data_IF_828235502354
#
_entry.id   IF_828235502354
#
_cell.length_a   1.000
_cell.length_b   1.000
_cell.length_c   1.000
_cell.angle_alpha   90.00
_cell.angle_beta   90.00
_cell.angle_gamma   90.00
#
_symmetry.space_group_name_H-M   'P 1'
#
loop_
_entity.id
_entity.type
_entity.pdbx_description
1 polymer ?
#
# COMPACT_ATOMS: atom_id res chain seq x y z
N UNK A 1 2.98 -1.36 3.38
CA UNK A 1 4.66 -1.03 3.81
C UNK A 1 5.20 -0.63 1.59
N UNK A 2 5.36 0.18 1.49
CA UNK A 2 5.68 0.69 0.03
C UNK A 2 6.60 1.78 0.20
N UNK A 3 7.76 0.71 -0.48
CA UNK A 3 9.04 1.14 -0.98
C UNK A 3 8.61 2.64 -1.74
N UNK A 4 9.07 3.54 -1.65
CA UNK A 4 9.10 4.84 -2.27
C UNK A 4 10.56 5.29 -2.15
N UNK A 5 10.88 4.74 -3.16
CA UNK A 5 12.15 5.64 -4.04
C UNK A 5 13.54 5.55 -3.16
N UNK A 6 14.40 5.01 -3.35
CA UNK A 6 16.14 5.13 -3.21
C UNK A 6 16.76 6.85 -3.06
N UNK A 7 17.10 7.46 -2.00
CA UNK A 7 17.56 8.64 -2.11
C UNK A 7 18.97 8.22 -1.98
N UNK A 8 19.82 8.16 -2.35
CA UNK A 8 21.19 8.31 -2.15
C UNK A 8 21.72 9.18 -1.89
N UNK A 9 21.70 10.13 -1.12
CA UNK A 9 22.36 11.03 -0.42
C UNK A 9 23.74 10.91 -0.52
N UNK A 10 24.70 11.59 -1.12
CA UNK A 10 25.98 11.95 -0.76
C UNK A 10 26.26 12.70 0.45
N UNK A 11 26.57 12.09 1.84
CA UNK A 11 26.59 12.59 2.96
C UNK A 11 28.11 14.01 2.35
N UNK A 12 27.54 15.05 2.55
CA UNK A 12 28.37 16.45 2.69
C UNK A 12 29.58 15.96 3.01
N UNK A 13 30.68 16.24 2.73
CA UNK A 13 32.38 16.02 2.95
C UNK A 13 32.45 17.60 3.17
N UNK A 14 32.52 18.32 4.39
CA UNK A 14 33.56 19.55 4.61
C UNK A 14 35.16 19.63 4.44
N UNK A 15 35.47 20.08 3.71
CA UNK A 15 36.99 20.02 2.87
C UNK A 15 38.16 20.15 5.07
N UNK A 16 39.04 18.83 4.67
CA UNK A 16 40.24 19.52 4.95
C UNK A 16 41.54 18.65 4.04
N UNK A 17 42.62 19.00 3.24
CA UNK A 17 42.87 17.83 3.21
C UNK A 17 44.30 16.63 3.35
N UNK A 18 44.38 16.19 2.90
CA UNK A 18 45.89 15.76 2.59
C UNK A 18 45.93 13.96 2.01
N UNK A 19 46.69 13.78 0.78
CA UNK A 19 47.65 12.49 0.46
C UNK A 19 47.11 10.95 1.25
N UNK A 20 47.13 10.07 0.10
CA UNK A 20 47.47 8.92 -0.05
C UNK A 20 46.45 7.50 0.66
N UNK A 21 47.04 6.44 -0.53
CA UNK A 21 46.82 5.23 -0.29
C UNK A 21 45.10 4.21 0.11
N UNK A 22 44.82 3.22 -0.66
CA UNK A 22 44.51 2.13 -0.76
C UNK A 22 43.01 2.03 0.13
N UNK A 23 42.20 1.62 -0.66
CA UNK A 23 41.14 0.62 -0.41
C UNK A 23 39.98 2.18 -0.70
N UNK A 24 39.16 1.19 -1.66
CA UNK A 24 38.29 2.44 -2.23
C UNK A 24 36.55 1.31 -1.01
N UNK A 25 36.98 2.24 0.29
CA UNK A 25 35.90 1.77 1.16
C UNK A 25 34.27 2.19 0.36
N UNK A 26 33.73 1.28 0.23
CA UNK A 26 32.47 1.22 -0.26
C UNK A 26 31.65 2.01 0.98
N UNK A 27 31.26 2.95 0.95
CA UNK A 27 30.78 4.21 2.25
C UNK A 27 29.45 3.29 2.07
N UNK A 28 28.80 3.31 3.60
CA UNK A 28 27.32 2.12 4.02
C UNK A 28 26.32 3.20 2.89
N UNK A 29 25.21 2.50 2.51
CA UNK A 29 24.15 3.13 1.82
C UNK A 29 22.83 3.48 3.01
N UNK A 30 22.18 4.73 2.90
CA UNK A 30 20.94 4.24 3.54
C UNK A 30 19.96 4.13 2.51
N UNK A 31 18.77 3.38 3.10
CA UNK A 31 17.65 3.39 2.51
C UNK A 31 16.81 4.01 3.43
N UNK A 32 15.13 4.16 2.95
CA UNK A 32 13.83 4.76 4.07
C UNK A 32 12.74 3.03 3.07
N UNK A 33 12.03 2.84 4.89
CA UNK A 33 10.75 2.52 4.90
C UNK A 33 9.28 3.04 5.19
N UNK A 34 8.45 3.22 4.48
CA UNK A 34 7.39 3.79 4.72
C UNK A 34 6.10 2.70 5.00
N UNK A 35 5.53 2.90 6.30
CA UNK A 35 4.43 2.51 6.66
C UNK A 35 3.26 3.54 6.77
N UNK A 36 2.02 3.46 5.93
CA UNK A 36 1.05 3.84 6.20
C UNK A 36 0.14 3.31 7.60
N UNK A 37 -0.19 4.17 8.65
CA UNK A 37 -1.03 3.74 9.99
C UNK A 37 -1.70 4.83 10.29
N UNK A 38 -2.73 4.61 11.08
CA UNK A 38 -3.62 5.73 11.43
C UNK A 38 -3.58 7.22 12.01
N UNK A 39 -2.31 6.99 11.99
CA UNK A 39 -1.75 8.28 12.77
C UNK A 39 -1.04 8.56 11.45
N UNK A 40 -1.26 8.29 10.13
CA UNK A 40 -0.19 9.43 8.78
C UNK A 40 0.64 7.99 8.39
N UNK A 41 1.95 8.42 7.69
CA UNK A 41 2.82 7.44 7.53
C UNK A 41 3.97 8.07 8.48
N UNK A 42 4.64 6.76 9.05
CA UNK A 42 5.73 6.28 9.34
C UNK A 42 7.37 6.40 8.47
N UNK A 43 8.24 6.78 8.76
CA UNK A 43 9.27 7.07 7.75
C UNK A 43 10.65 5.92 8.73
N UNK A 44 10.70 4.53 8.50
CA UNK A 44 12.16 4.13 9.16
C UNK A 44 13.26 4.61 8.20
N UNK A 45 14.02 5.00 8.95
CA UNK A 45 15.95 4.76 7.94
C UNK A 45 16.48 4.20 8.17
N UNK A 46 17.29 3.15 7.49
CA UNK A 46 17.72 1.78 7.99
C UNK A 46 19.29 2.21 7.20
N UNK A 47 20.41 1.40 7.60
CA UNK A 47 22.00 1.47 7.43
C UNK A 47 22.14 0.01 6.77
N UNK A 48 22.83 0.21 5.90
CA UNK A 48 23.48 -0.69 5.37
C UNK A 48 25.05 -0.27 4.90
N UNK A 49 25.52 -1.86 5.07
CA UNK A 49 27.18 -1.97 5.26
C UNK A 49 27.36 -1.62 3.89
N UNK A 50 26.96 -2.14 2.97
CA UNK A 50 27.04 -2.02 0.96
C UNK A 50 26.15 -1.59 0.48
N UNK A 51 26.36 -1.05 -0.50
CA UNK A 51 25.17 -1.04 -1.39
C UNK A 51 24.87 -2.49 -1.99
N UNK A 52 25.66 -3.64 -2.06
CA UNK A 52 24.88 -4.68 -2.37
C UNK A 52 24.14 -5.01 -1.01
N UNK A 53 24.44 -4.76 0.13
CA UNK A 53 23.50 -5.25 0.69
C UNK A 53 22.28 -4.71 0.91
N UNK A 54 22.50 -3.59 0.60
CA UNK A 54 21.10 -2.58 0.48
C UNK A 54 20.22 -3.11 -0.97
N UNK A 55 20.69 -3.24 -1.89
CA UNK A 55 20.30 -4.12 -3.00
C UNK A 55 19.41 -5.27 -2.47
N UNK A 56 20.34 -6.17 -1.34
CA UNK A 56 19.69 -7.60 -1.10
C UNK A 56 18.20 -6.88 -0.06
N UNK A 57 18.81 -6.38 1.05
CA UNK A 57 17.17 -5.51 1.86
C UNK A 57 16.11 -5.12 1.02
N UNK A 58 16.47 -4.05 0.39
CA UNK A 58 15.20 -3.53 -0.78
C UNK A 58 14.67 -5.22 -1.43
N UNK A 59 15.23 -5.74 -2.05
CA UNK A 59 14.47 -6.98 -2.70
C UNK A 59 14.06 -8.03 -1.64
N UNK A 60 14.32 -8.28 -0.39
CA UNK A 60 13.64 -8.71 0.24
C UNK A 60 12.18 -8.37 1.04
N UNK A 61 12.31 -7.25 1.37
CA UNK A 61 11.37 -6.23 1.59
C UNK A 61 10.29 -6.08 0.39
N UNK A 62 10.52 -5.71 -0.57
CA UNK A 62 9.61 -5.56 -1.82
C UNK A 62 8.54 -7.25 -1.95
N UNK A 63 9.68 -8.08 -1.96
CA UNK A 63 9.32 -9.66 -1.94
C UNK A 63 8.58 -10.21 -0.48
N UNK A 64 9.01 -9.89 0.65
CA UNK A 64 8.43 -10.18 1.94
C UNK A 64 7.25 -9.42 1.53
N UNK A 65 6.53 -8.05 1.29
CA UNK A 65 5.39 -7.33 0.93
C UNK A 65 4.98 -8.17 -0.01
N UNK A 66 4.53 -8.12 -1.34
CA UNK A 66 4.38 -9.27 -2.49
C UNK A 66 3.94 -10.48 -2.08
N UNK A 67 4.73 -11.09 -1.13
CA UNK A 67 4.00 -12.27 -0.30
C UNK A 67 3.22 -12.19 1.15
N UNK A 68 3.41 -11.06 1.59
CA UNK A 68 2.28 -10.97 2.18
C UNK A 68 1.16 -10.23 2.15
N UNK A 69 0.89 -9.81 0.68
CA UNK A 69 -0.13 -9.04 0.09
C UNK A 69 -1.12 -10.41 -0.56
N UNK A 70 -0.13 -11.31 -1.34
CA UNK A 70 -0.85 -12.73 -1.60
C UNK A 70 -1.53 -13.58 -0.58
N UNK A 71 -0.89 -13.65 1.02
CA UNK A 71 -1.40 -14.27 2.28
C UNK A 71 -2.60 -13.84 2.80
N UNK A 72 -2.64 -12.70 2.75
CA UNK A 72 -3.64 -11.49 3.21
C UNK A 72 -4.58 -11.29 2.87
N UNK A 73 -4.77 -12.03 1.23
CA UNK A 73 -6.14 -11.74 0.17
C UNK A 73 -7.09 -10.92 0.17
N UNK A 74 -7.50 -10.00 1.37
CA UNK A 74 -8.22 -8.85 1.24
C UNK A 74 -7.69 -8.49 2.38
N UNK A 75 -8.29 -6.45 2.23
CA UNK A 75 -8.55 -5.97 3.62
C UNK A 75 -9.51 -5.08 3.27
N UNK A 76 -10.04 -5.41 4.57
CA UNK A 76 -12.07 -4.45 4.74
C UNK A 76 -11.77 -3.28 5.85
N UNK A 77 -12.32 -2.50 5.61
CA UNK A 77 -12.91 -1.05 6.10
C UNK A 77 -13.93 -0.44 6.29
N UNK A 78 -14.56 -0.38 7.90
CA UNK A 78 -15.50 0.46 7.76
C UNK A 78 -15.80 1.95 7.42
N UNK A 79 -16.57 2.39 6.67
CA UNK A 79 -16.88 3.59 5.65
C UNK A 79 -17.68 4.31 5.49
N UNK A 80 -18.09 5.11 5.15
CA UNK A 80 -19.71 5.96 5.19
C UNK A 80 -19.23 6.39 3.23
N UNK A 81 -20.54 5.64 2.78
CA UNK A 81 -20.91 6.44 1.24
C UNK A 81 -21.68 6.79 1.13
N UNK A 82 -22.35 7.95 0.64
CA UNK A 82 -23.45 8.52 0.37
C UNK A 82 -24.54 9.10 1.12
N UNK A 83 -23.85 8.95 2.33
CA UNK A 83 -24.37 8.90 4.29
C UNK A 83 -24.48 7.64 4.66
N UNK A 84 -24.42 6.57 3.81
CA UNK A 84 -24.48 5.41 4.70
C UNK A 84 -23.52 4.21 5.10
N UNK A 85 -23.86 3.46 5.88
CA UNK A 85 -22.71 3.22 6.84
C UNK A 85 -22.22 1.46 5.69
N UNK A 86 -20.84 1.36 5.59
CA UNK A 86 -20.60 0.55 4.52
C UNK A 86 -19.54 -0.41 5.02
N UNK A 87 -18.75 -1.44 4.04
CA UNK A 87 -17.77 -1.65 4.47
C UNK A 87 -16.78 -1.85 2.80
N UNK A 88 -15.90 -1.41 2.79
CA UNK A 88 -14.56 -1.30 1.64
C UNK A 88 -13.98 -2.50 2.04
N UNK A 89 -14.31 -3.29 0.92
CA UNK A 89 -13.14 -4.54 0.43
C UNK A 89 -12.56 -4.56 -0.09
N UNK A 90 -11.12 -4.36 0.07
CA UNK A 90 -10.39 -4.70 -1.15
C UNK A 90 -9.30 -6.22 -1.62
N UNK A 91 -10.08 -6.88 -2.22
CA UNK A 91 -9.41 -8.04 -2.45
C UNK A 91 -8.26 -8.68 -3.41
N UNK A 92 -7.29 -8.97 -3.22
CA UNK A 92 -6.12 -9.44 -4.02
C UNK A 92 -6.01 -9.41 -5.24
N UNK A 93 -7.44 -10.03 -5.54
CA UNK A 93 -7.33 -10.70 -7.10
C UNK A 93 -8.61 -10.05 -7.63
N UNK A 94 -10.01 -10.08 -7.04
CA UNK A 94 -10.82 -9.45 -7.17
C UNK A 94 -11.30 -8.11 -7.17
N UNK A 95 -10.41 -7.16 -6.74
CA UNK A 95 -10.13 -5.62 -6.72
C UNK A 95 -11.32 -5.37 -5.88
N UNK A 96 -12.10 -4.60 -5.88
CA UNK A 96 -13.03 -3.49 -5.24
C UNK A 96 -14.48 -4.55 -4.85
N UNK A 97 -14.93 -3.65 -3.39
CA UNK A 97 -16.41 -4.45 -3.73
C UNK A 97 -16.88 -3.55 -2.52
N UNK A 98 -18.09 -2.81 -2.75
CA UNK A 98 -18.60 -1.62 -1.03
C UNK A 98 -19.67 -2.81 -0.80
N UNK A 99 -20.09 -2.76 0.51
CA UNK A 99 -21.46 -3.60 1.21
C UNK A 99 -21.80 -2.68 1.98
N UNK A 100 -23.19 -2.93 2.36
CA UNK A 100 -23.83 -2.03 3.03
C UNK A 100 -23.21 -2.92 4.21
N UNK A 101 -23.35 -1.76 5.55
CA UNK A 101 -22.91 -2.67 6.69
C UNK A 101 -23.74 -3.44 7.68
N UNK A 102 -23.67 -4.59 8.26
CA UNK A 102 -23.92 -6.09 8.24
C UNK A 102 -24.30 -6.70 7.46
N UNK A 103 -24.08 -6.21 6.14
CA UNK A 103 -24.52 -7.38 5.01
C UNK A 103 -23.69 -8.46 4.78
N UNK A 104 -22.50 -7.89 5.17
CA UNK A 104 -21.26 -9.03 4.88
C UNK A 104 -20.86 -9.44 6.25
N UNK A 105 -20.90 -10.61 6.58
CA UNK A 105 -20.95 -11.32 8.00
C UNK A 105 -19.55 -10.91 8.01
N UNK A 106 -19.30 -10.27 9.31
CA UNK A 106 -18.25 -11.00 10.12
C UNK A 106 -18.23 -12.06 10.79
N UNK A 107 -17.15 -13.30 10.81
CA UNK A 107 -17.25 -14.63 11.50
C UNK A 107 -17.46 -14.42 12.61
N UNK A 108 -19.18 -14.73 13.06
CA UNK A 108 -19.45 -14.10 14.23
C UNK A 108 -20.90 -13.55 14.11
N UNK A 109 -21.86 -14.53 14.49
CA UNK A 109 -23.12 -14.72 14.76
C UNK A 109 -24.41 -13.84 13.73
N UNK A 110 -24.60 -15.49 13.31
CA UNK A 110 -26.54 -15.46 13.35
C UNK A 110 -26.97 -14.83 11.93
N UNK A 111 -26.36 -15.07 10.77
CA UNK A 111 -27.25 -14.93 9.20
C UNK A 111 -27.53 -16.10 8.85
N UNK A 112 -28.38 -16.35 7.94
CA UNK A 112 -28.88 -17.62 7.42
C UNK A 112 -27.95 -18.10 6.62
N UNK A 113 -28.08 -19.33 5.85
CA UNK A 113 -26.91 -20.37 4.95
C UNK A 113 -27.74 -19.94 3.54
N UNK A 114 -27.21 -18.89 2.66
CA UNK A 114 -28.01 -18.98 1.47
C UNK A 114 -27.49 -18.49 0.21
N UNK A 115 -26.87 -17.08 0.52
CA UNK A 115 -26.31 -16.05 -0.96
C UNK A 115 -25.23 -15.82 0.20
N UNK A 116 -23.80 -15.58 -1.08
CA UNK A 116 -23.19 -14.13 -0.41
C UNK A 116 -24.08 -12.84 -0.69
N UNK A 117 -23.47 -12.04 0.57
CA UNK A 117 -24.04 -10.57 0.36
C UNK A 117 -24.17 -10.12 -1.09
N UNK A 118 -24.98 -9.52 -1.24
CA UNK A 118 -24.95 -8.66 -2.90
C UNK A 118 -24.39 -7.30 -2.31
N UNK A 119 -23.01 -7.24 -3.15
CA UNK A 119 -22.26 -5.70 -3.26
C UNK A 119 -23.06 -4.70 -3.42
N UNK A 120 -22.88 -3.70 -3.13
CA UNK A 120 -23.88 -2.14 -3.76
C UNK A 120 -22.72 -1.76 -4.65
N UNK A 121 -21.43 -2.09 -5.06
CA UNK A 121 -20.52 -2.14 -6.45
C UNK A 121 -19.26 -2.84 -6.28
N UNK A 122 -18.87 -3.24 -7.23
CA UNK A 122 -17.64 -3.93 -7.44
C UNK A 122 -17.02 -3.61 -8.58
N UNK A 123 -15.34 -3.22 -8.62
CA UNK A 123 -14.97 -2.43 -9.22
C UNK A 123 -13.90 -3.52 -9.79
N UNK A 124 -13.06 -3.81 -10.73
CA UNK A 124 -11.60 -4.79 -10.87
C UNK A 124 -10.28 -3.68 -10.62
N UNK A 125 -8.98 -4.06 -10.15
CA UNK A 125 -7.41 -3.38 -10.55
C UNK A 125 -7.63 -2.54 -11.47
N UNK A 126 -8.05 -3.20 -12.57
CA UNK A 126 -7.47 -2.95 -13.70
C UNK A 126 -8.71 -1.37 -14.74
N UNK A 127 -9.54 -1.37 -13.87
CA UNK A 127 -10.81 -0.34 -13.95
C UNK A 127 -9.85 1.54 -13.25
N UNK A 128 -9.28 0.82 -12.22
CA UNK A 128 -8.96 1.92 -11.09
C UNK A 128 -7.91 2.93 -11.94
N UNK A 129 -8.38 3.90 -12.12
CA UNK A 129 -7.52 5.28 -12.53
C UNK A 129 -6.20 5.63 -11.81
N UNK A 130 -7.28 6.22 -10.40
CA UNK A 130 -6.71 6.81 -9.67
C UNK A 130 -7.25 6.46 -8.53
N UNK A 131 -6.23 6.47 -6.98
CA UNK A 131 -6.51 6.89 -5.82
C UNK A 131 -6.30 8.05 -5.48
N UNK A 132 -7.15 8.93 -4.45
CA UNK A 132 -6.30 10.21 -3.68
C UNK A 132 -7.01 9.43 -2.21
N UNK A 133 -6.56 10.45 -1.21
CA UNK A 133 -6.49 10.21 -0.07
C UNK A 133 -6.20 11.95 0.85
N UNK A 134 -6.87 12.40 1.90
CA UNK A 134 -6.53 13.68 2.65
C UNK A 134 -5.78 13.45 3.28
N UNK A 135 -5.27 12.11 4.20
CA UNK A 135 -4.40 12.06 4.96
C UNK A 135 -5.29 11.98 6.53
N UNK A 136 -6.45 12.35 6.42
CA UNK A 136 -6.99 12.71 7.52
C UNK A 136 -8.15 11.50 7.93
N UNK A 137 -9.56 11.34 6.72
CA UNK A 137 -10.62 10.32 6.44
C UNK A 137 -11.24 10.25 5.21
N UNK A 138 -10.69 11.12 4.40
CA UNK A 138 -11.41 10.94 2.87
C UNK A 138 -10.03 10.17 2.20
N UNK A 139 -11.24 9.02 1.51
CA UNK A 139 -10.37 8.39 0.16
C UNK A 139 -11.19 8.48 -0.83
N UNK A 140 -10.47 8.63 -2.13
CA UNK A 140 -11.51 8.81 -3.20
C UNK A 140 -10.72 7.81 -4.50
N UNK A 141 -11.67 7.21 -5.10
CA UNK A 141 -11.40 6.24 -6.27
C UNK A 141 -12.17 6.11 -7.47
N UNK A 142 -11.04 6.84 -8.26
CA UNK A 142 -11.55 7.23 -9.80
C UNK A 142 -11.23 5.81 -10.35
N UNK A 143 -12.68 5.24 -11.16
CA UNK A 143 -12.55 4.32 -11.93
C UNK A 143 -12.98 4.63 -13.47
N UNK A 144 -13.18 6.00 -13.63
CA UNK A 144 -13.90 6.90 -14.59
C UNK A 144 -14.99 6.34 -15.45
N UNK A 145 -15.15 6.75 -16.89
CA UNK A 145 -16.35 6.70 -17.48
C UNK A 145 -17.30 7.09 -16.85
N UNK A 146 -18.26 5.99 -16.62
CA UNK A 146 -20.07 6.23 -15.91
C UNK A 146 -19.86 6.34 -14.48
N UNK A 147 -18.91 5.54 -14.24
CA UNK A 147 -18.73 5.07 -12.69
C UNK A 147 -17.93 5.96 -12.15
N UNK A 148 -17.30 7.39 -12.58
CA UNK A 148 -16.75 8.27 -11.66
C UNK A 148 -15.55 8.06 -10.80
N UNK A 149 -15.79 9.10 -10.00
CA UNK A 149 -15.08 8.95 -8.75
C UNK A 149 -15.99 8.76 -7.71
N UNK A 150 -15.46 7.65 -6.33
CA UNK A 150 -16.00 7.19 -5.24
C UNK A 150 -15.52 7.73 -4.24
N UNK A 151 -16.14 8.88 -3.49
CA UNK A 151 -15.81 9.35 -2.39
C UNK A 151 -15.93 8.93 -0.96
N UNK A 152 -15.27 8.09 -0.14
CA UNK A 152 -15.71 7.25 1.10
C UNK A 152 -14.94 8.17 1.93
N UNK A 153 -15.62 7.74 3.09
CA UNK A 153 -15.43 8.80 5.00
C UNK A 153 -14.90 7.58 5.68
N UNK A 154 -13.80 6.97 5.86
CA UNK A 154 -13.43 6.24 6.50
C UNK A 154 -13.26 6.04 8.06
N UNK A 155 -13.45 7.23 8.52
CA UNK A 155 -13.57 8.13 9.87
C UNK A 155 -12.30 8.21 10.39
N UNK A 156 -11.50 7.88 9.68
CA UNK A 156 -9.78 7.56 10.39
C UNK A 156 -8.83 7.52 9.14
N UNK A 157 -7.54 8.07 9.23
CA UNK A 157 -6.40 7.94 8.42
C UNK A 157 -6.63 7.15 7.57
N UNK A 158 -6.54 7.63 6.32
CA UNK A 158 -6.53 6.21 5.12
C UNK A 158 -5.26 5.63 4.71
N UNK A 159 -4.29 5.96 5.28
CA UNK A 159 -2.59 5.38 5.28
C UNK A 159 -2.84 4.06 4.77
N UNK A 160 -3.60 3.15 5.87
CA UNK A 160 -3.02 1.92 6.34
C UNK A 160 -3.77 1.45 4.86
N UNK A 161 -5.03 1.67 4.22
CA UNK A 161 -5.47 1.02 3.39
C UNK A 161 -4.87 1.80 2.10
N UNK A 162 -4.55 2.53 1.51
CA UNK A 162 -3.72 3.46 0.72
C UNK A 162 -2.09 2.33 0.27
N UNK A 163 -1.88 2.01 1.33
CA UNK A 163 -0.79 1.08 1.58
C UNK A 163 -0.82 -0.26 1.37
N UNK A 164 -1.90 -0.91 1.49
CA UNK A 164 -2.80 -1.85 1.12
C UNK A 164 -2.37 -2.01 -0.17
N UNK A 165 -3.36 -0.94 -1.03
CA UNK A 165 -3.43 -0.95 -2.32
C UNK A 165 -2.38 -1.15 -3.12
N UNK A 166 -1.75 -0.07 -2.67
CA UNK A 166 -0.29 -0.39 -3.73
C UNK A 166 0.71 -1.33 -3.45
N UNK A 167 0.76 -1.95 -2.08
CA UNK A 167 1.37 -3.53 -2.26
C UNK A 167 0.28 -4.73 -3.05
N UNK A 168 -1.14 -4.60 -3.17
CA UNK A 168 -1.41 -5.26 -4.12
C UNK A 168 -1.39 -5.27 -5.40
N UNK A 169 -1.36 -4.03 -5.90
CA UNK A 169 -1.11 -3.50 -7.44
C UNK A 169 0.31 -3.82 -7.38
N UNK A 170 1.27 -3.28 -6.58
CA UNK A 170 2.96 -3.81 -6.73
C UNK A 170 2.97 -5.05 -6.93
N UNK A 171 2.00 -6.41 -6.75
CA UNK A 171 2.77 -7.33 -6.35
C UNK A 171 1.73 -7.90 -8.02
N UNK A 172 0.65 -7.82 -8.36
CA UNK A 172 -0.06 -7.90 -9.53
C UNK A 172 0.71 -7.35 -10.27
N UNK A 173 1.17 -6.24 -10.79
CA UNK A 173 2.29 -5.84 -11.70
C UNK A 173 3.82 -6.94 -11.70
N UNK A 174 4.30 -7.32 -10.98
CA UNK A 174 5.23 -8.30 -10.22
C UNK A 174 5.01 -9.40 -10.91
N UNK A 175 3.75 -9.88 -10.61
CA UNK A 175 2.95 -10.86 -11.36
C UNK A 175 2.89 -11.36 -13.38
N UNK A 176 2.35 -10.37 -13.78
CA UNK A 176 2.53 -10.59 -15.13
C UNK A 176 3.43 -10.12 -15.63
N UNK A 177 4.65 -9.83 -14.95
CA UNK A 177 6.51 -9.75 -15.82
C UNK A 177 6.07 -8.30 -16.39
N UNK A 178 5.54 -7.52 -15.94
CA UNK A 178 5.66 -6.00 -16.06
C UNK A 178 6.28 -5.33 -15.20
N UNK A 179 7.64 -5.59 -15.64
CA UNK A 179 8.33 -4.57 -14.82
C UNK A 179 8.54 -3.09 -15.23
N UNK A 180 7.93 -2.22 -14.66
CA UNK A 180 8.10 -0.41 -15.31
C UNK A 180 9.81 -0.09 -15.19
#
# INVERSE_FOLDING_TARGET
>A
MCIKRLVSSPTRQNEAAASSSGGLTQHGATFAVRVGTIDGVVTHHLRAETRRDLAAWARAIVQGCHAAAASLREYTVRCTWQGKACQLVVNHEEGFSLYATGTRGVVGNGVSPGSPPTPLWKRSFDKLKMSADDGARLLWLDFGGEDGEFELDLESCPKPIVFVLHNFLSAKIHRMGLSA
#
